data_IF_000037158648
#
_entry.id   IF_000037158648
#
_cell.length_a   1.000
_cell.length_b   1.000
_cell.length_c   1.000
_cell.angle_alpha   90.00
_cell.angle_beta   90.00
_cell.angle_gamma   90.00
#
_symmetry.space_group_name_H-M   'P 1'
#
loop_
_entity.id
_entity.type
_entity.pdbx_description
1 polymer ?
#
# COMPACT_ATOMS: atom_id res chain seq x y z
N UNK A 1 -29.30 5.42 46.75
CA UNK A 1 -29.50 5.69 45.12
C UNK A 1 -28.33 5.39 44.92
N UNK A 2 -27.32 4.53 44.48
CA UNK A 2 -26.39 4.26 43.45
C UNK A 2 -26.62 4.81 42.34
N UNK A 3 -26.07 5.25 41.81
CA UNK A 3 -25.70 5.61 40.39
C UNK A 3 -24.78 4.23 39.61
N UNK A 4 -25.13 3.15 39.07
CA UNK A 4 -24.76 2.43 37.87
C UNK A 4 -24.08 3.38 36.90
N UNK A 5 -22.73 3.42 36.65
CA UNK A 5 -22.06 4.42 35.96
C UNK A 5 -22.49 3.90 34.55
N UNK A 6 -23.27 4.32 33.74
CA UNK A 6 -23.43 3.79 32.48
C UNK A 6 -22.86 3.50 31.45
N UNK A 7 -22.44 1.95 30.99
CA UNK A 7 -21.80 1.25 30.45
C UNK A 7 -21.85 1.74 29.09
N UNK A 8 -20.45 2.63 28.69
CA UNK A 8 -20.24 3.38 27.30
C UNK A 8 -20.81 2.54 26.13
N UNK A 9 -21.52 3.33 25.31
CA UNK A 9 -21.94 2.56 24.22
C UNK A 9 -20.71 2.03 23.02
N UNK A 10 -21.13 0.84 23.16
CA UNK A 10 -19.81 0.52 22.20
C UNK A 10 -20.16 0.90 20.58
N UNK A 11 -18.77 1.85 20.27
CA UNK A 11 -18.77 2.09 19.00
C UNK A 11 -18.67 1.81 18.03
N UNK A 12 -19.81 2.16 17.16
CA UNK A 12 -20.28 1.36 15.74
C UNK A 12 -19.10 0.72 14.81
N UNK A 13 -17.82 1.12 14.91
CA UNK A 13 -16.82 1.03 14.28
C UNK A 13 -15.93 0.00 14.60
N UNK A 14 -16.26 -0.39 16.30
CA UNK A 14 -15.69 -1.35 16.91
C UNK A 14 -15.72 -2.84 16.07
N UNK A 15 -14.49 -3.59 15.26
CA UNK A 15 -14.60 -4.23 14.60
C UNK A 15 -15.28 -5.88 15.91
N UNK A 16 -16.03 -6.24 14.90
CA UNK A 16 -16.72 -7.68 15.25
C UNK A 16 -15.56 -8.20 16.47
N UNK A 17 -15.60 -8.59 17.57
CA UNK A 17 -14.73 -9.81 17.55
C UNK A 17 -14.31 -11.07 17.11
N UNK A 18 -13.34 -10.92 16.20
CA UNK A 18 -13.11 -12.56 15.74
C UNK A 18 -14.06 -13.59 16.37
N UNK A 19 -15.06 -13.91 15.14
CA UNK A 19 -16.07 -14.89 16.54
C UNK A 19 -15.18 -15.90 17.17
N UNK A 20 -15.35 -15.36 18.53
CA UNK A 20 -15.21 -17.00 19.37
C UNK A 20 -16.22 -17.78 18.73
N UNK A 21 -15.29 -18.92 18.31
CA UNK A 21 -16.10 -20.25 18.22
C UNK A 21 -16.77 -20.50 19.62
N UNK A 22 -17.96 -20.41 19.38
CA UNK A 22 -18.78 -20.93 20.51
C UNK A 22 -18.64 -22.26 20.68
N UNK A 23 -18.24 -22.60 22.35
CA UNK A 23 -18.43 -24.03 22.73
C UNK A 23 -19.47 -24.29 23.27
N UNK A 24 -20.08 -25.18 22.99
CA UNK A 24 -21.80 -25.79 23.48
C UNK A 24 -21.00 -27.47 24.20
N UNK A 25 -21.11 -27.52 25.19
CA UNK A 25 -21.12 -28.60 25.98
C UNK A 25 -19.59 -29.31 25.55
N UNK A 26 -18.61 -28.22 25.69
CA UNK A 26 -17.35 -27.93 25.20
C UNK A 26 -16.66 -28.95 23.53
N UNK A 27 -17.77 -28.50 22.98
CA UNK A 27 -18.00 -28.98 21.33
C UNK A 27 -18.17 -27.82 20.54
N UNK A 28 -17.80 -27.47 19.48
CA UNK A 28 -17.69 -26.29 18.36
C UNK A 28 -18.94 -26.29 18.00
N UNK A 29 -19.86 -25.41 18.45
CA UNK A 29 -21.45 -25.04 18.26
C UNK A 29 -21.45 -24.17 16.77
N UNK A 30 -20.56 -23.14 16.15
CA UNK A 30 -20.84 -22.56 14.93
C UNK A 30 -20.00 -23.41 13.93
N UNK A 31 -20.52 -23.23 13.02
CA UNK A 31 -20.14 -24.18 11.33
C UNK A 31 -18.84 -23.59 10.95
N UNK A 32 -17.71 -24.39 11.49
CA UNK A 32 -16.48 -23.94 11.57
C UNK A 32 -15.50 -25.07 10.67
N UNK A 33 -15.00 -24.37 9.33
CA UNK A 33 -14.16 -25.69 8.63
C UNK A 33 -12.84 -25.64 9.28
N UNK A 34 -12.36 -27.09 8.66
CA UNK A 34 -11.01 -27.34 9.14
C UNK A 34 -10.13 -26.57 8.23
N UNK A 35 -9.12 -25.74 8.86
CA UNK A 35 -8.14 -24.76 8.35
C UNK A 35 -7.30 -25.90 7.18
N UNK A 36 -6.87 -26.85 7.13
CA UNK A 36 -5.82 -28.08 6.21
C UNK A 36 -7.08 -28.42 5.04
N UNK A 37 -8.34 -28.80 5.55
CA UNK A 37 -9.28 -29.50 4.22
C UNK A 37 -10.23 -29.03 4.33
N UNK A 38 -11.06 -28.18 5.29
CA UNK A 38 -12.65 -27.49 4.87
C UNK A 38 -13.13 -28.51 5.86
N UNK A 39 -13.30 -29.46 6.28
CA UNK A 39 -13.90 -30.19 6.74
C UNK A 39 -14.90 -29.90 7.99
N UNK A 40 -16.32 -29.52 7.88
CA UNK A 40 -17.13 -28.60 9.31
C UNK A 40 -17.20 -29.61 10.48
N UNK A 41 -16.25 -28.45 11.54
CA UNK A 41 -15.98 -29.14 12.56
C UNK A 41 -16.76 -28.92 14.32
N UNK A 42 -17.88 -28.50 13.45
CA UNK A 42 -19.63 -28.68 14.23
C UNK A 42 -19.49 -29.68 15.11
N UNK A 43 -19.68 -29.84 16.60
CA UNK A 43 -19.50 -30.72 17.14
C UNK A 43 -18.15 -31.55 17.72
N UNK A 44 -17.06 -31.37 17.23
CA UNK A 44 -16.35 -31.86 17.98
C UNK A 44 -15.71 -31.18 18.65
N UNK A 45 -14.92 -31.62 19.57
CA UNK A 45 -14.29 -31.11 20.60
C UNK A 45 -12.86 -30.55 20.05
N UNK A 46 -12.34 -29.45 21.05
CA UNK A 46 -11.31 -29.06 20.45
C UNK A 46 -9.77 -29.49 20.78
N UNK A 47 -9.95 -30.78 21.15
CA UNK A 47 -9.16 -31.46 21.53
C UNK A 47 -8.89 -32.46 20.74
N UNK A 48 -10.15 -32.91 19.79
CA UNK A 48 -10.19 -33.93 18.82
C UNK A 48 -9.23 -33.90 17.73
N UNK A 49 -8.67 -35.05 16.77
CA UNK A 49 -8.18 -34.69 15.39
C UNK A 49 -9.11 -34.64 14.36
N UNK A 50 -9.44 -33.42 13.37
CA UNK A 50 -10.27 -33.29 12.40
C UNK A 50 -10.24 -34.87 11.98
N UNK A 51 -11.43 -35.46 10.99
CA UNK A 51 -11.65 -36.94 10.89
C UNK A 51 -11.20 -37.04 8.64
N UNK A 52 -11.08 -35.82 8.24
CA UNK A 52 -10.27 -35.91 7.19
C UNK A 52 -8.49 -35.69 6.87
N UNK A 53 -8.13 -35.21 7.59
CA UNK A 53 -6.78 -34.16 7.59
C UNK A 53 -5.86 -34.70 8.84
N UNK A 54 -6.83 -35.52 9.88
CA UNK A 54 -6.00 -35.26 11.17
C UNK A 54 -5.81 -33.70 11.93
N UNK A 55 -5.38 -32.84 11.25
CA UNK A 55 -5.28 -31.44 12.14
C UNK A 55 -6.13 -31.86 13.39
N UNK A 56 -5.14 -30.87 14.90
CA UNK A 56 -6.16 -30.73 15.69
C UNK A 56 -7.37 -29.43 15.52
N UNK A 57 -8.49 -29.59 15.93
CA UNK A 57 -9.58 -29.28 15.72
C UNK A 57 -9.06 -27.64 16.83
N UNK A 58 -8.91 -27.98 17.98
CA UNK A 58 -7.91 -26.88 18.61
C UNK A 58 -7.53 -25.37 17.62
N UNK A 59 -6.61 -25.85 16.56
CA UNK A 59 -6.39 -25.00 15.47
C UNK A 59 -6.73 -23.77 14.07
N UNK A 60 -8.42 -24.59 14.37
CA UNK A 60 -8.99 -24.12 13.79
C UNK A 60 -10.02 -23.22 14.30
N UNK A 61 -10.35 -23.41 15.82
CA UNK A 61 -10.98 -22.98 17.11
C UNK A 61 -10.45 -21.65 17.64
N UNK A 62 -9.18 -21.67 17.40
CA UNK A 62 -8.04 -20.63 18.09
C UNK A 62 -8.13 -18.84 17.03
N UNK A 63 -8.88 -19.01 16.38
CA UNK A 63 -9.01 -17.59 15.74
C UNK A 63 -8.08 -17.43 14.76
N UNK A 64 -8.28 -16.29 13.87
CA UNK A 64 -7.60 -15.96 12.80
C UNK A 64 -5.94 -15.23 13.45
N UNK A 65 -5.24 -15.52 14.12
CA UNK A 65 -4.51 -15.04 14.69
C UNK A 65 -3.34 -15.43 14.11
N UNK A 66 -2.44 -14.40 13.68
CA UNK A 66 -1.36 -14.83 13.02
C UNK A 66 -0.14 -15.56 13.92
N UNK A 67 -0.34 -16.08 14.89
CA UNK A 67 0.81 -16.91 15.79
C UNK A 67 0.14 -17.85 15.28
N UNK A 68 -0.94 -18.17 14.68
CA UNK A 68 -0.97 -19.71 14.00
C UNK A 68 -0.97 -19.88 12.57
N UNK A 69 -0.58 -18.98 12.01
CA UNK A 69 0.10 -19.00 10.29
C UNK A 69 1.40 -19.43 11.00
N UNK A 70 1.27 -20.49 9.42
CA UNK A 70 2.75 -20.87 8.66
C UNK A 70 4.08 -20.16 9.18
N UNK A 71 5.17 -20.27 10.14
CA UNK A 71 6.39 -19.45 10.39
C UNK A 71 7.11 -19.30 8.91
N UNK A 72 6.89 -20.28 8.34
CA UNK A 72 7.85 -19.82 6.86
C UNK A 72 7.02 -18.72 5.78
N UNK A 73 6.29 -18.43 5.94
CA UNK A 73 5.45 -17.49 4.74
C UNK A 73 5.17 -16.73 6.22
N UNK A 74 5.13 -16.56 7.26
CA UNK A 74 5.58 -15.39 8.19
C UNK A 74 7.15 -14.71 7.63
N UNK A 75 7.77 -15.58 8.21
CA UNK A 75 9.45 -14.94 7.34
C UNK A 75 9.72 -14.50 6.07
N UNK A 76 8.04 -14.95 4.98
CA UNK A 76 8.50 -14.06 3.81
C UNK A 76 7.90 -12.85 3.82
N UNK A 77 6.12 -12.32 4.54
CA UNK A 77 6.11 -11.24 4.62
C UNK A 77 7.11 -10.16 5.28
N UNK A 78 7.82 -10.92 6.24
CA UNK A 78 8.69 -10.04 7.01
C UNK A 78 9.87 -9.65 6.52
N UNK A 79 10.43 -10.50 5.40
CA UNK A 79 11.41 -9.86 4.67
C UNK A 79 10.60 -8.89 3.27
N UNK A 80 10.15 -9.07 3.06
CA UNK A 80 8.74 -8.14 2.06
C UNK A 80 8.68 -6.68 2.92
N UNK A 81 8.70 -6.72 3.72
CA UNK A 81 8.65 -5.24 4.64
C UNK A 81 10.18 -4.91 5.25
N UNK A 82 11.00 -5.76 5.00
CA UNK A 82 12.43 -5.38 5.03
C UNK A 82 12.69 -4.50 3.69
N UNK A 83 12.69 -4.66 2.52
CA UNK A 83 12.28 -4.76 1.53
C UNK A 83 11.33 -3.07 0.88
N UNK A 84 10.59 -3.31 1.39
CA UNK A 84 9.71 -2.20 1.44
C UNK A 84 10.75 -0.86 2.47
N UNK A 85 11.25 -1.17 2.75
CA UNK A 85 12.23 -0.17 4.03
C UNK A 85 13.25 0.16 2.93
N UNK A 86 14.35 -0.44 2.24
CA UNK A 86 15.08 -0.55 1.57
C UNK A 86 14.50 0.63 0.59
N UNK A 87 13.39 0.07 -0.30
CA UNK A 87 13.06 0.27 -1.31
C UNK A 87 12.60 2.02 -1.65
N UNK A 88 11.78 2.62 0.13
CA UNK A 88 11.51 3.80 0.26
C UNK A 88 12.23 4.51 0.59
N UNK A 89 13.87 3.88 1.44
CA UNK A 89 15.04 4.82 1.16
C UNK A 89 15.78 4.96 0.18
N UNK A 90 15.77 4.31 -0.32
CA UNK A 90 16.53 4.55 -1.83
C UNK A 90 15.67 5.31 -2.80
N UNK A 91 14.38 5.41 -2.72
CA UNK A 91 13.12 6.05 -3.76
C UNK A 91 13.46 7.55 -2.71
N UNK A 92 13.68 7.67 -1.63
CA UNK A 92 13.94 9.44 -1.28
C UNK A 92 15.45 9.61 -1.32
N UNK A 93 16.65 9.26 -1.15
CA UNK A 93 17.64 9.29 -1.72
C UNK A 93 17.95 9.32 -3.16
N UNK A 94 17.62 8.39 -4.04
CA UNK A 94 17.08 8.91 -5.69
C UNK A 94 16.52 10.27 -5.48
N UNK A 95 15.66 10.59 -5.27
CA UNK A 95 14.66 12.08 -5.45
C UNK A 95 15.41 12.85 -4.93
N UNK A 96 16.33 12.80 -4.01
CA UNK A 96 17.23 13.79 -3.56
C UNK A 96 18.32 14.48 -4.50
N UNK A 97 19.25 13.04 -5.07
CA UNK A 97 19.79 13.16 -5.87
C UNK A 97 19.47 13.89 -7.08
N UNK A 98 18.12 13.54 -7.79
CA UNK A 98 17.79 13.93 -8.39
C UNK A 98 17.55 15.52 -8.39
N UNK A 99 17.26 15.90 -7.50
CA UNK A 99 16.98 17.53 -7.87
C UNK A 99 18.13 17.93 -7.14
N UNK A 100 19.42 18.04 -7.17
CA UNK A 100 20.25 18.23 -6.53
C UNK A 100 21.65 17.97 -8.25
N UNK A 101 21.00 17.07 -8.78
CA UNK A 101 21.99 16.78 -10.00
C UNK A 101 21.43 17.11 -11.10
N UNK A 102 20.73 17.62 -11.60
CA UNK A 102 20.41 18.20 -13.16
C UNK A 102 21.76 17.29 -13.76
N UNK A 103 22.67 17.49 -13.61
CA UNK A 103 23.92 17.40 -14.18
C UNK A 103 24.20 15.75 -14.87
N UNK A 104 23.56 14.71 -14.22
CA UNK A 104 23.94 13.16 -14.09
C UNK A 104 23.38 12.69 -15.23
N UNK A 105 22.78 12.97 -16.59
CA UNK A 105 22.21 12.96 -17.48
C UNK A 105 20.94 12.08 -17.36
N UNK A 106 19.87 12.06 -18.29
CA UNK A 106 18.44 11.24 -17.93
C UNK A 106 18.80 9.94 -17.70
N UNK A 107 19.80 9.39 -18.71
CA UNK A 107 19.62 7.68 -18.50
C UNK A 107 20.22 6.85 -17.10
N UNK A 108 20.86 7.83 -16.43
CA UNK A 108 21.49 7.59 -15.29
C UNK A 108 20.41 7.36 -14.19
N UNK A 109 19.44 8.39 -14.57
CA UNK A 109 18.19 8.76 -13.45
C UNK A 109 16.88 7.25 -13.87
N UNK A 110 16.93 7.36 -15.05
CA UNK A 110 16.31 6.08 -15.45
C UNK A 110 16.59 4.86 -15.16
N UNK A 111 18.37 4.79 -15.02
CA UNK A 111 18.65 2.99 -14.78
C UNK A 111 17.78 2.63 -13.16
N UNK A 112 18.34 4.11 -12.45
CA UNK A 112 18.33 4.05 -11.14
C UNK A 112 16.68 3.87 -10.00
N UNK A 113 15.72 4.29 -11.37
CA UNK A 113 14.25 4.46 -11.26
C UNK A 113 13.81 2.81 -11.02
N UNK A 114 14.63 2.31 -12.75
CA UNK A 114 14.56 0.83 -12.72
C UNK A 114 14.71 -0.12 -12.05
N UNK A 115 15.75 0.35 -11.30
CA UNK A 115 16.31 -0.44 -10.01
C UNK A 115 15.54 -0.41 -8.54
N UNK A 116 15.33 0.89 -8.35
CA UNK A 116 14.77 1.46 -7.26
C UNK A 116 12.98 0.81 -7.09
N UNK A 117 12.22 0.71 -8.30
CA UNK A 117 10.95 0.38 -9.01
C UNK A 117 10.86 -1.21 -8.82
N UNK A 118 11.93 -2.14 -9.38
CA UNK A 118 12.16 -3.02 -9.07
C UNK A 118 11.94 -4.00 -7.70
N UNK A 119 13.25 -3.49 -6.72
CA UNK A 119 12.94 -3.71 -5.92
C UNK A 119 11.51 -3.14 -4.87
N UNK A 120 11.00 -2.39 -5.14
CA UNK A 120 9.80 -2.16 -4.56
C UNK A 120 8.86 -3.20 -5.00
N UNK A 121 8.49 -3.93 -6.39
CA UNK A 121 8.33 -4.90 -6.96
C UNK A 121 7.99 -5.96 -5.91
N UNK A 122 9.35 -6.26 -5.89
CA UNK A 122 9.72 -7.55 -5.74
C UNK A 122 9.23 -7.11 -3.69
N UNK A 123 9.31 -6.36 -2.97
CA UNK A 123 8.96 -5.88 -1.81
C UNK A 123 7.66 -6.28 -1.55
N UNK A 124 6.83 -5.59 -2.37
CA UNK A 124 4.89 -5.84 -2.28
C UNK A 124 4.90 -7.43 -2.67
N UNK A 125 5.47 -7.99 -3.84
CA UNK A 125 4.99 -9.21 -3.81
C UNK A 125 5.45 -10.31 -2.52
N UNK A 126 6.52 -9.94 -2.05
CA UNK A 126 6.75 -10.85 -0.54
C UNK A 126 6.06 -10.69 0.21
N UNK A 127 5.77 -8.96 0.47
CA UNK A 127 4.17 -8.71 1.70
C UNK A 127 2.73 -9.28 1.34
N UNK A 128 2.91 -9.36 0.04
CA UNK A 128 1.22 -9.81 0.11
C UNK A 128 1.43 -11.53 -0.89
N UNK A 129 2.47 -12.09 -0.23
CA UNK A 129 2.65 -13.46 -0.50
C UNK A 129 1.60 -14.29 -0.05
N UNK A 130 0.98 -15.60 -1.17
CA UNK A 130 -0.60 -16.31 -0.40
C UNK A 130 -0.36 -16.93 0.96
N UNK A 131 -1.02 -16.77 2.16
CA UNK A 131 -0.89 -17.87 2.84
C UNK A 131 -1.77 -18.94 2.42
N UNK A 132 -0.63 -19.97 2.68
CA UNK A 132 -0.81 -21.45 2.25
C UNK A 132 -2.54 -21.77 2.55
N UNK A 133 -2.51 -21.77 3.72
CA UNK A 133 -3.91 -22.33 4.48
C UNK A 133 -5.21 -21.23 3.32
N UNK A 134 -4.92 -20.39 3.41
CA UNK A 134 -6.21 -19.57 2.64
C UNK A 134 -6.35 -19.62 1.42
N UNK A 135 -5.54 -19.70 -0.04
CA UNK A 135 -5.45 -19.91 -0.88
C UNK A 135 -6.74 -20.36 -1.97
N UNK A 136 -7.88 -20.90 -1.09
CA UNK A 136 -9.28 -21.61 -1.81
C UNK A 136 -10.27 -20.26 -0.70
N UNK A 137 -9.99 -19.20 0.29
CA UNK A 137 -11.20 -18.96 0.95
C UNK A 137 -11.15 -16.99 -0.68
N UNK A 138 -10.21 -16.75 -0.96
CA UNK A 138 -9.43 -15.84 -1.49
C UNK A 138 -10.54 -15.35 -2.69
N UNK A 139 -11.33 -14.05 -2.69
CA UNK A 139 -12.20 -13.45 -3.35
C UNK A 139 -11.66 -13.44 -4.63
N UNK A 140 -11.77 -13.79 -5.70
CA UNK A 140 -11.39 -13.20 -6.91
C UNK A 140 -10.91 -11.77 -7.22
N UNK A 141 -11.42 -10.48 -6.75
CA UNK A 141 -10.74 -9.60 -7.17
C UNK A 141 -10.16 -9.54 -5.11
N UNK A 142 -9.07 -9.99 -4.93
CA UNK A 142 -8.30 -9.55 -3.74
C UNK A 142 -7.55 -8.22 -3.75
N UNK A 143 -7.41 -7.28 -2.52
CA UNK A 143 -7.05 -6.18 -2.22
C UNK A 143 -5.58 -6.31 -2.65
N UNK A 144 -4.45 -7.78 -2.59
CA UNK A 144 -3.48 -7.93 -3.13
C UNK A 144 -3.19 -8.13 -4.36
N UNK A 145 -3.79 -8.59 -4.94
CA UNK A 145 -4.07 -8.76 -6.63
C UNK A 145 -4.05 -7.64 -7.06
N UNK A 146 -4.77 -6.75 -6.21
CA UNK A 146 -5.25 -5.09 -6.53
C UNK A 146 -3.88 -4.61 -6.68
N UNK A 147 -2.98 -4.98 -5.18
CA UNK A 147 -1.86 -4.03 -5.21
C UNK A 147 -0.92 -4.61 -5.80
N UNK A 148 -0.78 -5.63 -6.55
CA UNK A 148 0.19 -6.66 -7.29
C UNK A 148 0.26 -5.75 -9.14
N UNK A 149 -0.95 -5.81 -9.38
CA UNK A 149 -1.88 -5.41 -10.82
C UNK A 149 -1.45 -4.27 -10.82
N UNK A 150 -1.52 -3.28 -9.86
CA UNK A 150 -1.10 -1.83 -9.83
C UNK A 150 0.48 -1.42 -10.15
N UNK A 151 0.89 -2.63 -9.18
CA UNK A 151 2.15 -2.04 -9.48
C UNK A 151 3.25 -2.28 -10.58
N UNK A 152 2.65 -3.61 -11.05
CA UNK A 152 3.32 -4.00 -12.47
C UNK A 152 2.78 -2.69 -13.37
N UNK A 153 1.69 -2.22 -13.27
CA UNK A 153 1.72 -1.21 -14.31
C UNK A 153 2.23 0.12 -13.97
N UNK A 154 2.36 0.40 -12.54
CA UNK A 154 3.23 2.09 -12.15
C UNK A 154 4.12 1.72 -12.49
N UNK A 155 4.98 0.34 -12.87
CA UNK A 155 6.54 0.27 -13.18
C UNK A 155 6.29 0.90 -14.53
N UNK A 156 5.44 0.87 -15.42
CA UNK A 156 5.60 0.71 -16.56
C UNK A 156 5.86 2.71 -17.33
N UNK A 157 5.41 3.07 -15.92
CA UNK A 157 5.86 5.13 -15.55
C UNK A 157 6.95 5.11 -16.24
N UNK A 158 7.67 3.88 -15.69
CA UNK A 158 9.41 4.64 -15.83
C UNK A 158 9.68 4.62 -17.31
N UNK A 159 8.88 3.70 -18.72
CA UNK A 159 9.17 3.81 -19.71
C UNK A 159 8.80 5.04 -20.41
N UNK A 160 7.68 5.76 -19.92
CA UNK A 160 6.65 6.97 -20.06
C UNK A 160 7.58 8.30 -19.95
N UNK A 161 8.34 7.83 -19.09
CA UNK A 161 9.46 9.27 -18.32
C UNK A 161 10.68 9.50 -19.65
N UNK A 162 10.87 7.97 -20.00
CA UNK A 162 12.88 8.25 -20.73
C UNK A 162 11.98 8.63 -22.52
N UNK A 163 10.38 8.60 -22.98
CA UNK A 163 10.56 8.74 -24.37
C UNK A 163 10.52 10.53 -24.16
N UNK A 164 11.07 10.78 -25.73
CA UNK A 164 10.80 12.06 -25.68
C UNK A 164 9.78 12.79 -26.11
N UNK A 165 9.15 13.84 -25.04
CA UNK A 165 7.67 13.76 -25.30
C UNK A 165 7.55 14.90 -26.08
N UNK A 166 8.65 15.25 -27.02
CA UNK A 166 8.22 16.46 -27.88
C UNK A 166 7.10 16.45 -29.26
N UNK A 167 6.56 14.56 -29.53
CA UNK A 167 5.29 14.80 -30.71
C UNK A 167 3.96 14.24 -30.07
N UNK A 168 4.30 13.79 -28.60
CA UNK A 168 3.12 13.01 -28.13
C UNK A 168 3.51 14.05 -26.95
N UNK A 169 3.35 15.46 -26.32
CA UNK A 169 3.52 15.67 -24.99
C UNK A 169 1.98 15.78 -24.48
N UNK A 170 1.32 16.49 -24.58
CA UNK A 170 -0.21 16.11 -24.19
C UNK A 170 -0.43 14.50 -23.75
N UNK A 171 -0.65 13.45 -24.59
CA UNK A 171 -0.57 12.36 -24.75
C UNK A 171 0.27 11.77 -23.65
N UNK A 172 1.13 12.14 -23.55
CA UNK A 172 2.74 11.16 -22.60
C UNK A 172 1.79 11.78 -20.82
N UNK A 173 1.72 13.15 -20.76
CA UNK A 173 1.12 13.93 -19.81
C UNK A 173 -0.63 13.34 -18.87
N UNK A 174 -1.41 12.58 -20.17
CA UNK A 174 -2.40 12.09 -19.58
C UNK A 174 -2.66 10.85 -19.53
N UNK A 175 -1.20 9.70 -19.94
CA UNK A 175 -0.77 8.55 -19.74
C UNK A 175 0.23 8.49 -18.30
N UNK A 176 1.02 9.50 -18.13
CA UNK A 176 1.44 9.23 -16.57
C UNK A 176 0.41 9.99 -15.99
N UNK A 177 -0.50 10.42 -15.88
CA UNK A 177 -1.43 11.07 -14.70
C UNK A 177 -2.15 9.74 -14.37
N UNK A 178 -2.73 8.87 -15.43
CA UNK A 178 -3.26 7.85 -15.10
C UNK A 178 -3.07 6.87 -14.48
N UNK A 179 -1.11 6.71 -14.72
CA UNK A 179 -0.24 5.81 -13.92
C UNK A 179 0.00 6.12 -12.69
N UNK A 180 -0.43 7.39 -12.17
CA UNK A 180 -0.18 7.53 -10.86
C UNK A 180 -0.90 7.64 -10.53
N UNK A 181 -2.15 7.60 -10.83
CA UNK A 181 -3.63 7.30 -10.50
C UNK A 181 -3.77 5.68 -9.50
N UNK A 182 -3.48 4.96 -11.00
CA UNK A 182 -3.23 3.18 -10.67
C UNK A 182 -2.17 3.44 -9.56
N UNK A 183 -0.73 3.66 -9.45
CA UNK A 183 -0.20 3.81 -8.66
C UNK A 183 -0.38 4.25 -7.36
N UNK A 184 -1.58 4.89 -7.13
CA UNK A 184 -2.03 5.24 -5.84
C UNK A 184 -3.13 4.75 -5.43
N UNK A 185 -4.05 3.87 -6.03
CA UNK A 185 -5.22 2.91 -5.92
C UNK A 185 -4.19 1.39 -5.35
N UNK A 186 -2.79 0.86 -6.26
CA UNK A 186 -2.17 -0.31 -5.82
C UNK A 186 -1.37 0.10 -4.20
N UNK A 187 -1.12 1.39 -4.13
CA UNK A 187 -0.65 1.96 -2.62
C UNK A 187 -1.67 2.19 -1.68
N UNK A 188 -2.94 2.67 -2.03
CA UNK A 188 -4.14 2.49 -1.11
C UNK A 188 -4.48 1.16 -0.78
N UNK A 189 -3.98 0.04 -1.75
CA UNK A 189 -4.90 -1.38 -1.76
C UNK A 189 -3.19 -2.45 -0.88
N UNK A 190 -2.30 -1.86 -0.97
CA UNK A 190 -1.31 -2.33 -0.27
C UNK A 190 -1.32 -2.24 1.29
N UNK A 191 -1.49 -0.71 1.65
CA UNK A 191 -2.20 -0.43 3.09
C UNK A 191 -3.21 -1.33 3.31
N UNK A 192 -4.44 -0.87 3.17
CA UNK A 192 -5.59 -2.03 3.19
C UNK A 192 -5.46 -2.89 3.57
N UNK A 193 -4.45 -4.22 2.53
CA UNK A 193 -4.11 -5.59 3.06
C UNK A 193 -3.17 -5.25 4.17
N UNK A 194 -1.72 -4.04 4.97
CA UNK A 194 -1.63 -4.46 5.53
C UNK A 194 -2.21 -4.38 7.25
N UNK A 195 -3.29 -3.07 7.25
CA UNK A 195 -4.31 -3.20 8.15
C UNK A 195 -4.98 -4.69 8.17
N UNK A 196 -5.26 -5.24 7.72
CA UNK A 196 -5.85 -6.83 7.58
C UNK A 196 -5.14 -7.41 8.42
N UNK A 197 -3.83 -6.97 7.88
CA UNK A 197 -2.85 -8.15 8.93
C UNK A 197 -2.57 -7.60 10.17
N UNK A 198 -2.86 -6.49 10.57
CA UNK A 198 -3.02 -6.20 11.73
C UNK A 198 -3.92 -5.99 12.63
N UNK A 199 -4.85 -6.60 11.55
CA UNK A 199 -6.47 -6.94 12.57
C UNK A 199 -5.83 -8.27 13.12
N UNK A 200 -5.26 -8.99 12.72
CA UNK A 200 -4.79 -10.43 12.85
C UNK A 200 -3.69 -10.50 14.19
N UNK A 201 -3.26 -9.47 14.32
CA UNK A 201 -1.55 -9.34 15.75
C UNK A 201 -2.86 -8.78 16.82
N UNK A 202 -2.48 -9.24 17.92
CA UNK A 202 -3.07 -9.00 19.80
C UNK A 202 -2.92 -7.10 19.85
N UNK A 203 -2.72 -6.42 18.96
CA UNK A 203 -2.50 -5.08 18.70
C UNK A 203 -3.17 -3.94 18.53
N UNK A 204 -4.33 -3.25 19.01
CA UNK A 204 -5.50 -2.88 18.07
C UNK A 204 -4.71 -1.36 17.83
N UNK A 205 -3.43 -0.90 18.38
CA UNK A 205 -3.15 0.41 18.46
C UNK A 205 -1.90 0.49 16.63
N UNK A 206 -2.09 -0.72 16.28
CA UNK A 206 -1.33 -0.81 14.69
C UNK A 206 -2.45 -1.13 13.92
N UNK A 207 -3.33 -1.56 14.20
CA UNK A 207 -4.28 -1.65 13.48
C UNK A 207 -5.26 0.07 12.94
N UNK A 208 -5.42 0.29 14.31
CA UNK A 208 -5.71 1.79 13.98
C UNK A 208 -4.74 2.37 13.26
N UNK A 209 -3.33 2.75 13.24
CA UNK A 209 -2.38 3.44 12.70
C UNK A 209 -2.47 3.41 11.26
N UNK A 210 -2.81 1.90 11.07
CA UNK A 210 -2.88 1.81 9.23
C UNK A 210 -4.54 2.38 9.17
N UNK A 211 -5.17 2.30 9.60
CA UNK A 211 -6.24 3.05 9.21
C UNK A 211 -6.44 4.45 9.13
N UNK A 212 -5.71 5.63 9.53
CA UNK A 212 -5.35 6.21 9.90
C UNK A 212 -4.01 6.81 8.66
N UNK A 213 -3.31 5.74 8.23
CA UNK A 213 -2.31 6.19 6.97
C UNK A 213 -2.90 5.56 6.11
N UNK A 214 -4.55 5.36 5.87
CA UNK A 214 -4.51 4.83 4.28
C UNK A 214 -5.59 5.97 4.16
N UNK A 215 -6.63 6.99 5.82
CA UNK A 215 -6.81 8.27 4.83
C UNK A 215 -6.25 9.24 4.76
N UNK A 216 -4.74 9.13 4.98
CA UNK A 216 -4.08 10.08 4.91
C UNK A 216 -3.35 10.43 3.62
N UNK A 217 -3.01 9.13 3.28
CA UNK A 217 -2.80 8.34 1.93
C UNK A 217 -3.96 8.97 0.62
N UNK A 218 -5.09 8.43 0.94
CA UNK A 218 -6.03 8.72 0.39
C UNK A 218 -6.22 10.45 -0.09
N UNK A 219 -6.14 11.00 1.24
CA UNK A 219 -6.06 12.54 0.94
C UNK A 219 -5.19 12.90 0.15
N UNK A 220 -3.85 12.18 0.55
CA UNK A 220 -2.57 13.31 -0.42
C UNK A 220 -2.30 12.93 -1.72
N UNK A 221 -2.93 11.32 -2.15
CA UNK A 221 -3.06 11.11 -3.60
C UNK A 221 -4.14 11.46 -4.30
N UNK A 222 -5.28 12.23 -3.48
CA UNK A 222 -6.34 13.21 -4.34
C UNK A 222 -5.86 14.40 -4.69
N UNK A 223 -4.74 14.95 -3.92
CA UNK A 223 -4.75 16.16 -3.92
C UNK A 223 -3.54 16.13 -5.11
N UNK A 224 -2.28 15.27 -4.80
CA UNK A 224 -1.50 15.18 -6.25
C UNK A 224 -1.82 14.84 -6.96
N UNK A 225 -2.66 14.03 -7.61
CA UNK A 225 -3.86 14.13 -8.87
C UNK A 225 -4.24 15.17 -9.36
N UNK A 226 -5.52 16.00 -8.63
CA UNK A 226 -5.52 17.35 -8.47
C UNK A 226 -4.55 17.87 -9.15
N UNK A 227 -3.46 18.35 -8.33
CA UNK A 227 -2.40 19.08 -8.73
C UNK A 227 -2.32 18.55 -10.42
N UNK A 228 -1.88 17.74 -10.61
CA UNK A 228 -1.27 16.63 -12.08
C UNK A 228 -2.23 17.05 -12.84
N UNK A 229 -3.58 17.39 -12.27
CA UNK A 229 -4.91 17.97 -13.49
C UNK A 229 -4.37 19.29 -13.81
N UNK A 230 -4.38 19.84 -12.53
CA UNK A 230 -3.99 21.39 -12.97
C UNK A 230 -2.64 21.51 -13.83
N UNK A 231 -1.65 20.85 -13.87
CA UNK A 231 -0.20 20.91 -14.05
C UNK A 231 -0.48 20.79 -16.05
N UNK A 232 -1.73 19.32 -16.05
CA UNK A 232 -1.80 18.84 -17.20
C UNK A 232 -2.53 20.25 -18.41
N UNK A 233 -3.65 20.69 -17.63
CA UNK A 233 -4.48 21.98 -18.43
C UNK A 233 -3.74 22.72 -18.36
N UNK A 234 -2.87 23.53 -17.56
CA UNK A 234 -1.86 24.72 -17.90
C UNK A 234 -0.79 24.71 -18.86
N UNK A 235 -0.23 22.93 -18.52
CA UNK A 235 1.32 23.12 -19.59
C UNK A 235 0.25 23.21 -21.20
N UNK A 236 -0.60 22.94 -21.39
CA UNK A 236 -1.41 22.79 -22.99
C UNK A 236 -1.86 24.82 -23.27
N UNK A 237 -1.96 25.42 -21.95
CA UNK A 237 -1.91 26.99 -22.15
C UNK A 237 -0.24 27.42 -22.67
N UNK A 238 0.56 26.64 -21.76
CA UNK A 238 1.97 27.47 -21.88
C UNK A 238 2.33 27.08 -23.36
N UNK A 239 1.82 25.39 -23.78
CA UNK A 239 2.33 25.21 -25.02
C UNK A 239 1.67 26.10 -26.16
N UNK A 240 0.47 26.49 -26.42
CA UNK A 240 -0.32 27.30 -26.99
C UNK A 240 0.33 28.66 -26.58
N UNK A 241 1.02 28.98 -25.88
CA UNK A 241 1.80 30.51 -25.80
C UNK A 241 3.16 30.62 -26.17
N UNK A 242 3.86 29.37 -26.03
CA UNK A 242 5.62 29.67 -26.52
C UNK A 242 5.10 28.82 -28.38
N UNK A 243 4.58 28.09 -28.56
CA UNK A 243 4.23 27.65 -30.16
C UNK A 243 3.31 28.52 -30.24
N UNK A 244 2.26 29.26 -30.00
CA UNK A 244 1.56 30.00 -30.58
C UNK A 244 1.26 30.82 -31.58
N UNK A 245 0.60 30.70 -32.59
CA UNK A 245 0.47 30.93 -34.01
C UNK A 245 0.97 31.49 -34.85
N UNK A 246 1.56 30.87 -35.83
CA UNK A 246 2.69 31.56 -36.64
C UNK A 246 2.08 32.82 -36.76
N UNK A 247 3.17 33.52 -36.94
CA UNK A 247 3.41 35.05 -36.96
C UNK A 247 2.70 35.64 -38.47
N UNK A 248 1.37 35.76 -38.21
CA UNK A 248 0.25 36.26 -39.62
C UNK A 248 -1.27 35.63 -38.77
N UNK A 249 -1.68 35.17 -37.78
CA UNK A 249 -3.02 35.57 -37.23
C UNK A 249 -3.65 36.40 -37.42
N UNK A 250 -5.08 37.04 -38.22
CA UNK A 250 -5.50 38.37 -38.19
C UNK A 250 -6.47 38.47 -37.03
N UNK A 251 -5.86 39.55 -35.70
CA UNK A 251 -6.04 39.88 -34.94
C UNK A 251 -5.21 40.78 -33.63
N UNK A 252 -3.99 39.95 -33.68
CA UNK A 252 -3.09 40.65 -32.79
C UNK A 252 -2.36 41.81 -32.73
N UNK A 253 -3.11 43.04 -32.28
CA UNK A 253 -2.88 44.74 -32.24
C UNK A 253 -1.59 44.87 -32.15
N UNK A 254 -1.00 45.81 -32.94
CA UNK A 254 0.43 46.17 -33.05
C UNK A 254 0.67 46.73 -31.90
N UNK A 255 1.99 46.20 -31.17
CA UNK A 255 2.12 47.16 -29.85
C UNK A 255 2.36 46.27 -28.45
N UNK A 256 1.61 45.15 -28.65
CA UNK A 256 1.18 44.59 -27.55
C UNK A 256 2.80 44.18 -27.04
N UNK A 257 2.93 44.32 -25.68
CA UNK A 257 4.42 44.47 -24.94
C UNK A 257 4.75 43.27 -24.97
N UNK A 258 6.51 42.86 -25.30
CA UNK A 258 7.07 41.58 -24.92
C UNK A 258 6.32 41.06 -24.13
N UNK A 259 6.01 39.79 -23.97
CA UNK A 259 5.33 39.03 -23.42
C UNK A 259 6.19 38.88 -21.81
N UNK A 260 5.75 39.22 -20.52
CA UNK A 260 6.23 38.89 -19.27
C UNK A 260 5.74 37.85 -18.68
N UNK A 261 5.65 36.53 -19.60
CA UNK A 261 4.91 35.35 -19.62
C UNK A 261 5.65 34.40 -18.60
N UNK A 262 6.60 34.57 -17.88
CA UNK A 262 7.30 33.34 -17.73
C UNK A 262 7.46 33.72 -15.92
N UNK A 263 7.11 34.38 -14.99
CA UNK A 263 7.73 34.40 -13.83
C UNK A 263 6.31 33.85 -12.81
N UNK A 264 5.16 34.03 -13.48
CA UNK A 264 4.48 33.83 -12.54
C UNK A 264 3.79 31.99 -12.57
N UNK A 265 4.42 31.18 -13.72
CA UNK A 265 3.85 29.70 -13.66
C UNK A 265 5.26 29.41 -12.95
N UNK A 266 6.35 29.77 -12.83
CA UNK A 266 7.34 29.41 -12.05
C UNK A 266 7.04 29.39 -10.53
N UNK A 267 6.59 30.29 -10.05
CA UNK A 267 6.24 31.00 -8.58
C UNK A 267 5.14 29.63 -8.50
N UNK A 268 4.45 29.81 -8.64
CA UNK A 268 3.38 28.62 -8.89
C UNK A 268 3.54 27.44 -8.52
N UNK A 269 4.73 26.97 -9.64
CA UNK A 269 5.22 25.69 -9.57
C UNK A 269 6.28 25.60 -8.29
N UNK A 270 7.00 26.46 -7.86
CA UNK A 270 7.76 25.80 -6.85
C UNK A 270 7.21 26.28 -5.54
N UNK A 271 5.65 27.04 -5.03
CA UNK A 271 4.99 26.75 -3.76
C UNK A 271 4.83 25.47 -3.77
N UNK A 272 3.86 25.16 -4.75
CA UNK A 272 3.04 23.61 -5.39
C UNK A 272 3.98 22.49 -5.08
N UNK A 273 5.67 22.79 -5.93
CA UNK A 273 6.61 21.46 -5.50
C UNK A 273 7.02 21.74 -3.77
N UNK A 274 7.47 22.59 -3.16
CA UNK A 274 7.44 22.53 -1.70
C UNK A 274 6.52 21.94 -0.98
N UNK A 275 5.40 22.28 -1.28
CA UNK A 275 4.27 21.83 -0.32
C UNK A 275 3.66 20.38 -0.37
N UNK A 276 4.07 19.88 -1.76
CA UNK A 276 4.10 18.54 -2.35
C UNK A 276 5.28 17.78 -1.79
N UNK A 277 6.76 18.48 -0.97
CA UNK A 277 7.73 18.19 -0.85
C UNK A 277 7.69 17.72 0.90
N UNK A 278 7.03 18.93 1.69
CA UNK A 278 6.75 18.80 3.37
C UNK A 278 5.87 17.40 2.81
N UNK A 279 4.54 17.59 2.72
CA UNK A 279 3.29 16.87 2.76
C UNK A 279 4.40 15.21 2.21
N UNK A 280 4.78 15.06 1.27
CA UNK A 280 5.55 13.66 0.88
C UNK A 280 6.83 13.61 2.04
N UNK A 281 7.22 14.20 2.45
CA UNK A 281 8.36 13.49 3.95
C UNK A 281 7.70 13.61 5.40
N UNK A 282 6.61 14.23 5.22
CA UNK A 282 6.02 13.64 6.39
C UNK A 282 4.87 12.15 6.57
N UNK A 283 4.44 12.24 5.20
CA UNK A 283 4.09 10.91 4.95
C UNK A 283 4.79 9.40 4.71
N UNK A 284 6.34 10.47 4.42
CA UNK A 284 7.10 9.03 4.59
C UNK A 284 8.06 8.68 5.94
N UNK A 285 7.93 9.89 7.24
CA UNK A 285 7.94 9.77 8.25
C UNK A 285 7.13 8.75 9.45
N UNK A 286 5.81 9.29 9.14
CA UNK A 286 4.75 8.90 9.52
C UNK A 286 4.42 7.02 9.23
N UNK A 287 4.77 6.81 7.62
CA UNK A 287 4.78 5.49 7.11
C UNK A 287 5.61 4.28 7.62
N UNK A 288 6.94 5.46 7.34
CA UNK A 288 8.39 4.63 7.75
C UNK A 288 8.16 4.21 9.55
N UNK A 289 7.90 4.73 10.11
CA UNK A 289 7.44 4.72 11.79
C UNK A 289 6.58 3.12 12.22
N UNK A 290 5.63 3.31 11.41
CA UNK A 290 4.25 2.83 11.32
C UNK A 290 5.40 0.81 10.61
N UNK A 291 5.88 0.74 9.38
CA UNK A 291 6.40 0.04 8.27
C UNK A 291 7.35 -0.61 9.55
N UNK A 292 8.38 0.16 10.46
CA UNK A 292 9.78 -0.83 11.56
C UNK A 292 8.42 -1.53 12.45
N UNK A 293 7.63 -0.52 12.54
CA UNK A 293 7.04 -1.04 13.88
C UNK A 293 5.97 -2.83 13.71
N UNK A 294 5.64 -2.88 12.36
CA UNK A 294 4.93 -3.82 11.96
C UNK A 294 6.19 -5.09 11.65
N UNK A 295 7.43 -4.79 11.35
CA UNK A 295 8.37 -5.46 10.93
C UNK A 295 9.07 -6.00 11.98
N UNK A 296 8.89 -5.31 13.58
CA UNK A 296 9.18 -5.65 14.62
C UNK A 296 8.54 -6.82 15.42
N UNK A 297 7.22 -6.55 15.22
CA UNK A 297 5.90 -7.50 15.39
C UNK A 297 6.15 -8.86 14.18
N UNK A 298 5.76 -8.87 13.15
CA UNK A 298 5.66 -9.87 12.65
C UNK A 298 7.16 -10.81 12.83
N UNK A 299 8.27 -10.02 13.07
CA UNK A 299 9.22 -11.41 13.55
C UNK A 299 9.30 -11.83 14.81
N UNK A 300 8.99 -10.98 15.87
CA UNK A 300 8.15 -11.51 17.25
C UNK A 300 7.58 -12.68 17.03
N UNK A 301 6.38 -12.62 16.41
CA UNK A 301 5.25 -13.41 16.34
C UNK A 301 5.50 -14.73 15.19
N UNK A 302 6.61 -14.57 14.21
CA UNK A 302 7.39 -15.82 13.56
C UNK A 302 8.15 -16.58 14.50
N UNK A 303 8.80 -15.53 15.52
CA UNK A 303 9.79 -16.57 16.55
C UNK A 303 8.65 -17.32 17.16
N UNK A 304 7.71 -16.90 17.82
CA UNK A 304 6.48 -17.55 18.89
C UNK A 304 6.18 -18.78 17.70
N UNK A 305 5.60 -18.75 16.81
CA UNK A 305 4.55 -19.28 15.64
C UNK A 305 5.99 -20.92 15.35
N UNK A 306 7.05 -20.37 15.54
CA UNK A 306 8.42 -21.20 15.05
C UNK A 306 8.65 -22.49 16.53
N UNK A 307 8.28 -21.84 17.66
CA UNK A 307 9.03 -22.39 18.67
C UNK A 307 7.27 -22.91 19.04
N UNK A 308 6.09 -22.77 18.69
CA UNK A 308 4.91 -23.59 18.56
C UNK A 308 4.99 -24.57 18.07
N UNK A 309 5.24 -24.50 17.02
CA UNK A 309 5.26 -25.51 15.58
C UNK A 309 6.56 -26.98 16.43
N UNK A 310 7.36 -26.42 16.76
CA UNK A 310 8.86 -27.52 17.52
C UNK A 310 7.99 -27.99 18.41
N UNK A 311 7.17 -27.45 19.80
CA UNK A 311 7.00 -27.94 20.78
C UNK A 311 5.70 -28.83 20.46
N UNK A 312 5.17 -28.69 19.15
CA UNK A 312 4.22 -30.09 18.15
C UNK A 312 4.26 -31.16 17.69
N UNK A 313 5.71 -30.70 17.47
CA UNK A 313 6.59 -32.03 16.71
C UNK A 313 6.62 -33.09 17.42
N UNK A 314 6.14 -34.56 17.08
CA UNK A 314 6.12 -35.44 17.97
C UNK A 314 7.62 -36.13 18.55
N UNK A 315 7.34 -36.35 19.97
CA UNK A 315 9.33 -37.66 20.31
C UNK A 315 9.42 -38.03 19.72
#
# INVERSE_FOLDING_TARGET
MSHDPAVPAASPDAPSPSPVVRLVDGRVADDLGCRTCGYNLRGLVPAAACPECATPVEWSTRGDLLRFSDPAWLRTMANGVNWLIVAAIASFIGGVISGGVAILGQGIMVVVSVVIGTVFLLAVWLLTAPEPARVAEEPPLSARRLARICQIIALLDIAVVVTPTTVLAFAGQVVETALLAVGAVGHVALLVHARRLCRRMPDDRLARRAGLLIRLNIILAGLILILAIIGLISGTNVWGVLFGAPPGTPGTPPGAPPAAPLAVPLAVLGTLGCGVIVVGLFALVVSGSFVIQMRSRLTRIAADASRMADAAAPA
#
